data_IF_738553645626
#
_entry.id   IF_738553645626
#
_cell.length_a   1.000
_cell.length_b   1.000
_cell.length_c   1.000
_cell.angle_alpha   90.00
_cell.angle_beta   90.00
_cell.angle_gamma   90.00
#
_symmetry.space_group_name_H-M   'P 1'
#
loop_
_entity.id
_entity.type
_entity.pdbx_description
1 polymer ?
#
# COMPACT_ATOMS: atom_id res chain seq x y z
N UNK A 1 7.58 5.94 -20.69
CA UNK A 1 6.21 5.37 -20.36
C UNK A 1 5.62 5.80 -18.83
N UNK A 2 4.54 5.45 -18.49
CA UNK A 2 3.74 5.50 -17.60
C UNK A 2 3.79 4.61 -16.60
N UNK A 3 4.27 4.30 -15.28
CA UNK A 3 4.88 3.61 -14.53
C UNK A 3 3.41 2.76 -14.70
N UNK A 4 3.19 1.36 -14.08
CA UNK A 4 1.95 0.47 -13.44
C UNK A 4 1.74 0.93 -11.99
N UNK A 5 2.47 1.03 -11.01
CA UNK A 5 2.00 1.65 -10.09
C UNK A 5 1.03 3.23 -10.05
N UNK A 6 0.73 4.01 -11.51
CA UNK A 6 0.32 5.20 -11.16
C UNK A 6 -1.10 4.63 -12.42
N UNK A 7 -1.01 3.80 -13.48
CA UNK A 7 -2.40 2.89 -14.20
C UNK A 7 -3.13 2.18 -12.89
N UNK A 8 -2.79 1.92 -12.04
CA UNK A 8 -3.15 0.71 -10.97
C UNK A 8 -3.93 1.74 -10.00
N UNK A 9 -3.37 3.27 -9.46
CA UNK A 9 -3.94 3.79 -8.53
C UNK A 9 -4.84 4.56 -9.02
N UNK A 10 -4.44 4.88 -10.57
CA UNK A 10 -5.33 5.80 -11.46
C UNK A 10 -6.60 4.69 -11.58
N UNK A 11 -6.60 4.11 -11.85
CA UNK A 11 -8.12 2.76 -11.96
C UNK A 11 -8.73 2.76 -10.64
N UNK A 12 -8.05 2.77 -9.44
CA UNK A 12 -9.08 2.74 -7.65
C UNK A 12 -9.21 3.65 -7.87
N UNK A 13 -9.08 5.37 -8.26
CA UNK A 13 -9.79 6.71 -8.10
C UNK A 13 -10.61 6.58 -8.98
N UNK A 14 -10.80 6.08 -9.82
CA UNK A 14 -11.63 6.22 -11.24
C UNK A 14 -13.02 5.30 -10.67
N UNK A 15 -12.78 3.85 -10.10
CA UNK A 15 -13.44 2.71 -10.15
C UNK A 15 -14.27 3.12 -8.98
N UNK A 16 -13.41 3.47 -7.68
CA UNK A 16 -14.22 3.66 -6.37
C UNK A 16 -14.91 5.12 -6.68
N UNK A 17 -14.59 6.09 -7.37
CA UNK A 17 -14.60 7.49 -7.17
C UNK A 17 -14.49 8.38 -6.18
N UNK A 18 -13.28 7.97 -6.18
CA UNK A 18 -12.25 8.50 -4.82
C UNK A 18 -11.48 9.66 -5.11
N UNK A 19 -11.27 10.42 -4.55
CA UNK A 19 -10.72 12.21 -4.97
C UNK A 19 -9.90 12.06 -4.19
N UNK A 20 -9.34 11.83 -3.11
CA UNK A 20 -8.10 12.30 -2.13
C UNK A 20 -6.78 11.11 -1.78
N UNK A 21 -6.05 12.00 -2.12
CA UNK A 21 -4.78 10.85 -2.27
C UNK A 21 -3.69 11.30 -1.68
N UNK A 22 -2.82 10.62 -0.66
CA UNK A 22 -1.89 10.71 -0.11
C UNK A 22 -0.58 9.52 -1.00
N UNK A 23 0.97 10.45 -0.88
CA UNK A 23 1.88 9.98 -1.09
C UNK A 23 3.38 10.17 -0.40
N UNK A 24 3.47 8.83 -0.01
CA UNK A 24 4.74 9.05 1.04
C UNK A 24 5.77 8.50 0.06
N UNK A 25 6.89 9.43 0.59
CA UNK A 25 7.80 9.67 -0.90
C UNK A 25 7.29 9.67 -2.33
N UNK A 26 7.69 10.98 -2.71
CA UNK A 26 7.51 11.50 -3.69
C UNK A 26 8.54 11.38 -4.94
N UNK A 27 10.14 11.48 -4.48
CA UNK A 27 11.17 11.61 -4.86
C UNK A 27 10.97 12.96 -5.70
N UNK A 28 11.19 12.40 -6.97
CA UNK A 28 11.13 13.04 -8.62
C UNK A 28 9.67 13.41 -9.01
N UNK A 29 8.90 13.57 -8.36
CA UNK A 29 7.33 13.49 -8.90
C UNK A 29 6.92 12.37 -10.09
N UNK A 30 7.83 10.81 -10.24
CA UNK A 30 7.26 10.13 -11.26
C UNK A 30 5.70 10.05 -11.34
N UNK A 31 5.79 9.49 -9.78
CA UNK A 31 4.08 8.74 -9.36
C UNK A 31 3.44 10.07 -9.17
N UNK A 32 3.96 10.65 -8.29
CA UNK A 32 2.42 12.07 -7.82
C UNK A 32 1.57 13.02 -8.98
N UNK A 33 3.07 13.89 -10.47
CA UNK A 33 2.32 14.67 -11.17
C UNK A 33 0.98 13.52 -11.81
N UNK A 34 1.84 12.27 -11.69
CA UNK A 34 0.57 11.45 -13.22
C UNK A 34 -0.51 10.96 -12.54
N UNK A 35 -0.77 10.92 -11.02
CA UNK A 35 -2.30 10.57 -10.36
C UNK A 35 -3.05 11.62 -10.61
N UNK A 36 -4.11 11.27 -10.76
CA UNK A 36 -5.55 11.67 -11.05
C UNK A 36 -6.60 12.29 -10.07
N UNK A 37 -6.58 12.41 -9.22
CA UNK A 37 -7.24 12.88 -7.77
C UNK A 37 -7.75 14.12 -8.04
N UNK A 38 -8.64 14.76 -7.44
CA UNK A 38 -9.42 15.31 -7.14
C UNK A 38 -8.13 16.74 -6.18
N UNK A 39 -8.02 16.05 -4.82
CA UNK A 39 -6.99 16.47 -3.73
C UNK A 39 -5.46 15.18 -3.94
N UNK A 40 -4.63 16.37 -3.63
CA UNK A 40 -3.50 15.13 -3.56
C UNK A 40 -2.55 16.01 -2.67
N UNK A 41 -2.21 14.83 -1.83
CA UNK A 41 -0.82 15.64 -1.05
C UNK A 41 0.22 14.79 -1.03
N UNK A 42 1.52 15.14 -1.36
CA UNK A 42 2.67 14.66 -1.46
C UNK A 42 3.14 14.83 -0.56
N UNK A 43 4.17 13.88 0.85
CA UNK A 43 4.96 14.17 1.31
C UNK A 43 6.22 13.61 1.26
N UNK A 44 7.67 13.81 1.57
CA UNK A 44 8.89 13.92 1.13
C UNK A 44 10.03 14.87 1.48
N UNK A 45 10.90 14.13 2.61
CA UNK A 45 12.00 15.06 3.48
C UNK A 45 12.87 15.88 2.21
N UNK A 46 13.30 15.10 1.15
CA UNK A 46 14.04 15.61 0.21
C UNK A 46 13.59 16.36 -1.14
N UNK A 47 13.07 15.69 -1.78
CA UNK A 47 12.33 16.38 -2.84
C UNK A 47 11.03 15.81 -3.24
N UNK A 48 10.20 16.53 -4.29
CA UNK A 48 8.69 16.36 -5.01
C UNK A 48 7.89 16.57 -3.57
N UNK A 49 6.70 15.93 -4.04
CA UNK A 49 5.55 16.34 -3.14
C UNK A 49 5.37 17.99 -2.90
N UNK A 50 3.78 17.77 -1.95
CA UNK A 50 3.69 19.16 -1.60
C UNK A 50 4.31 19.40 -0.23
N UNK A 51 4.50 18.72 0.50
CA UNK A 51 4.90 18.88 1.78
C UNK A 51 6.77 18.08 2.30
N UNK A 52 7.04 19.41 2.41
CA UNK A 52 9.30 18.87 2.77
C UNK A 52 9.29 18.31 4.13
N UNK A 53 8.54 17.16 4.37
CA UNK A 53 9.35 16.53 5.83
C UNK A 53 9.29 14.96 5.59
N UNK A 54 9.27 15.25 6.61
CA UNK A 54 9.39 12.40 7.29
C UNK A 54 7.83 13.07 6.77
N UNK A 55 7.38 11.51 7.01
CA UNK A 55 6.30 11.09 7.16
C UNK A 55 5.76 10.74 8.56
N UNK A 56 6.71 10.71 9.56
CA UNK A 56 6.48 11.05 10.47
C UNK A 56 5.84 11.97 11.66
N UNK A 57 6.60 13.46 10.86
CA UNK A 57 6.01 14.78 11.39
C UNK A 57 4.39 14.70 10.89
N UNK A 58 4.33 14.54 9.11
CA UNK A 58 3.44 14.97 8.50
C UNK A 58 2.13 13.91 9.51
N UNK A 59 2.29 12.54 9.92
CA UNK A 59 1.23 12.10 10.63
C UNK A 59 0.87 12.58 11.92
N UNK A 60 2.01 13.42 12.42
CA UNK A 60 1.88 13.91 13.78
C UNK A 60 0.73 15.45 14.01
N UNK A 61 0.74 15.68 12.52
CA UNK A 61 0.12 17.48 12.71
C UNK A 61 -1.50 16.75 11.38
N UNK A 62 -1.72 15.45 10.66
CA UNK A 62 -2.15 15.31 9.91
C UNK A 62 -3.78 15.65 10.20
N UNK A 63 -5.02 16.23 9.74
CA UNK A 63 -5.91 16.16 10.26
C UNK A 63 -6.86 15.16 9.26
N UNK A 64 -6.46 15.50 7.80
CA UNK A 64 -6.89 15.00 6.82
C UNK A 64 -7.34 13.16 6.45
N UNK A 65 -8.39 12.52 5.72
CA UNK A 65 -8.55 11.48 5.24
C UNK A 65 -8.91 11.60 3.94
N UNK A 66 -7.60 10.11 3.47
CA UNK A 66 -7.65 9.98 2.35
C UNK A 66 -8.12 8.64 1.79
N UNK A 67 -9.02 8.59 0.84
CA UNK A 67 -9.08 7.47 -0.15
C UNK A 67 -8.41 6.74 -0.20
N UNK A 68 -7.38 6.75 -0.88
CA UNK A 68 -5.69 6.25 -1.86
C UNK A 68 -4.74 6.74 -1.23
N UNK A 69 -4.07 5.83 -0.39
CA UNK A 69 -2.47 6.00 0.35
C UNK A 69 -1.63 5.49 -0.40
N UNK A 70 -0.28 6.19 -1.23
CA UNK A 70 0.40 5.21 -1.29
C UNK A 70 1.85 5.15 -0.85
N UNK A 71 2.26 4.17 -0.89
CA UNK A 71 3.63 4.19 0.53
C UNK A 71 4.94 3.89 0.05
N UNK A 72 6.02 4.92 -0.91
CA UNK A 72 6.89 4.39 -1.55
C UNK A 72 8.66 5.17 -0.88
N UNK A 73 8.23 5.03 0.47
CA UNK A 73 9.23 6.05 0.89
C UNK A 73 10.80 5.61 1.64
N UNK A 74 10.97 5.52 2.86
CA UNK A 74 12.24 4.72 3.32
C UNK A 74 12.03 3.15 3.19
N UNK A 75 12.98 2.40 2.60
CA UNK A 75 13.01 1.31 2.07
C UNK A 75 13.48 0.47 3.39
N UNK A 76 13.35 0.86 4.66
CA UNK A 76 13.40 -0.24 5.68
C UNK A 76 12.14 -0.45 6.44
N UNK A 77 12.16 -1.93 6.38
CA UNK A 77 10.64 -2.40 7.45
C UNK A 77 10.23 -1.89 8.53
N UNK A 78 10.96 -1.24 9.43
CA UNK A 78 10.72 -0.88 10.58
C UNK A 78 9.19 0.65 10.28
N UNK A 79 10.25 1.45 8.98
CA UNK A 79 9.47 2.63 8.55
C UNK A 79 8.35 2.17 7.91
N UNK A 80 8.61 1.35 6.71
CA UNK A 80 7.37 1.57 6.33
C UNK A 80 6.25 0.57 6.89
N UNK A 81 6.77 0.10 7.79
CA UNK A 81 5.45 -0.72 8.75
C UNK A 81 4.56 0.42 9.85
N UNK A 82 5.33 1.60 10.29
CA UNK A 82 5.03 2.42 10.97
C UNK A 82 4.27 3.48 9.84
N UNK A 83 4.54 3.77 8.40
CA UNK A 83 3.80 4.41 7.49
C UNK A 83 2.39 3.78 7.01
N UNK A 84 2.60 2.30 7.20
CA UNK A 84 1.59 1.59 7.33
C UNK A 84 0.20 1.81 8.16
N UNK A 85 0.75 1.62 9.58
CA UNK A 85 0.04 1.48 10.77
C UNK A 85 -0.79 3.03 10.51
N UNK A 86 0.35 4.28 10.48
CA UNK A 86 -0.06 5.71 10.64
C UNK A 86 -1.09 5.58 9.33
N UNK A 87 -0.98 5.00 8.27
CA UNK A 87 -1.62 5.78 6.80
C UNK A 87 -3.72 4.64 7.22
N UNK A 88 -3.27 3.81 8.05
CA UNK A 88 -4.60 3.11 8.69
C UNK A 88 -5.43 4.24 9.43
N UNK A 89 -4.66 4.95 9.99
CA UNK A 89 -5.61 5.58 11.02
C UNK A 89 -6.14 6.89 10.11
N UNK A 90 -5.88 6.91 8.99
CA UNK A 90 -5.99 8.28 8.33
C UNK A 90 -6.73 7.63 7.02
N UNK A 91 -6.93 6.39 6.60
CA UNK A 91 -7.70 5.41 5.43
C UNK A 91 -9.19 5.59 5.76
N UNK A 92 -9.82 6.20 4.73
CA UNK A 92 -11.33 6.46 4.83
C UNK A 92 -11.83 4.92 4.68
N UNK A 93 -12.98 4.85 5.42
CA UNK A 93 -14.03 3.35 4.48
C UNK A 93 -13.73 3.19 3.71
N UNK A 94 -13.81 1.92 3.33
CA UNK A 94 -13.41 1.31 1.68
C UNK A 94 -12.21 1.82 0.97
N UNK A 95 -11.15 2.31 1.53
CA UNK A 95 -9.66 2.96 0.59
C UNK A 95 -8.85 1.99 0.61
N UNK A 96 -8.01 2.76 0.04
CA UNK A 96 -6.74 1.51 -0.45
C UNK A 96 -5.75 2.16 -0.12
N UNK A 97 -5.10 1.18 0.68
CA UNK A 97 -3.52 1.66 0.54
C UNK A 97 -2.50 1.08 -0.26
N UNK A 98 -1.66 1.57 -1.28
CA UNK A 98 -0.63 0.80 -2.21
C UNK A 98 0.94 0.96 -1.17
N UNK A 99 0.97 -0.31 -1.59
CA UNK A 99 2.79 -0.28 -0.71
C UNK A 99 3.94 -0.67 -2.26
N UNK A 100 5.12 -0.19 -2.15
CA UNK A 100 5.85 -0.57 -3.27
C UNK A 100 6.97 -1.79 -2.69
N UNK A 101 7.55 -1.99 -3.86
CA UNK A 101 8.73 -2.45 -3.56
C UNK A 101 8.61 -4.05 -2.03
N UNK A 102 7.33 -4.68 -2.69
CA UNK A 102 7.49 -6.13 -1.83
C UNK A 102 7.88 -7.69 -3.11
N UNK A 103 8.26 -7.25 -3.60
CA UNK A 103 8.52 -8.55 -3.98
C UNK A 103 9.85 -8.21 -5.06
N UNK A 104 11.04 -7.99 -4.18
CA UNK A 104 12.21 -8.03 -4.40
C UNK A 104 13.15 -9.22 -5.49
N UNK A 105 13.75 -8.95 -7.01
CA UNK A 105 13.97 -9.67 -7.69
C UNK A 105 15.09 -10.29 -7.13
N UNK A 106 16.12 -10.30 -6.38
CA UNK A 106 16.94 -11.12 -5.32
C UNK A 106 17.09 -10.72 -4.62
N UNK A 107 17.85 -11.60 -3.61
CA UNK A 107 19.00 -11.11 -2.03
C UNK A 107 18.98 -9.52 -1.97
N UNK A 108 20.25 -9.40 -3.40
CA UNK A 108 20.48 -8.22 -3.55
C UNK A 108 20.04 -6.70 -3.41
N UNK A 109 18.75 -6.87 -4.21
CA UNK A 109 17.52 -6.36 -4.11
C UNK A 109 17.07 -5.65 -2.23
N UNK A 110 16.99 -6.87 -2.06
CA UNK A 110 16.37 -7.21 -0.53
C UNK A 110 16.76 -6.70 0.55
N UNK A 111 17.95 -5.88 0.43
CA UNK A 111 19.47 -5.50 1.64
C UNK A 111 18.83 -3.89 2.06
N UNK A 112 19.15 -3.32 3.19
CA UNK A 112 18.82 -2.23 4.14
C UNK A 112 20.60 -1.92 5.10
N UNK A 113 21.01 -1.26 5.26
CA UNK A 113 20.86 -0.19 4.50
C UNK A 113 21.30 0.04 3.16
N UNK A 114 20.55 0.79 2.32
CA UNK A 114 21.50 1.04 0.54
C UNK A 114 22.55 1.27 0.99
N UNK A 115 23.25 0.60 0.42
CA UNK A 115 24.73 1.33 -0.04
C UNK A 115 24.47 2.49 -1.06
N UNK A 116 25.72 3.58 -0.97
CA UNK A 116 25.47 4.77 -1.44
C UNK A 116 25.56 5.40 -2.96
N UNK A 117 26.05 3.97 -3.75
CA UNK A 117 26.82 4.01 -5.08
C UNK A 117 26.20 3.29 -5.77
N UNK A 118 25.15 2.44 -5.60
CA UNK A 118 24.39 1.82 -7.02
C UNK A 118 23.26 2.73 -7.51
N UNK A 119 22.79 2.29 -9.28
CA UNK A 119 22.59 3.02 -9.84
C UNK A 119 20.60 2.28 -9.55
N UNK A 120 20.69 1.08 -8.95
CA UNK A 120 19.29 0.47 -9.25
C UNK A 120 18.64 0.66 -8.27
N UNK A 121 17.14 0.25 -8.84
CA UNK A 121 16.55 -0.24 -8.05
C UNK A 121 16.38 -0.75 -6.45
N UNK A 122 16.21 -0.74 -5.36
CA UNK A 122 16.17 -1.56 -4.48
C UNK A 122 14.69 -1.57 -3.62
N UNK A 123 14.75 -2.85 -2.99
CA UNK A 123 13.15 -2.69 -2.40
C UNK A 123 13.64 -2.70 -1.03
N UNK A 124 15.18 -2.57 -0.75
CA UNK A 124 15.52 -2.78 0.49
C UNK A 124 14.39 -3.91 1.74
N UNK A 125 14.55 -3.40 2.76
CA UNK A 125 14.03 -4.58 3.89
C UNK A 125 11.83 -4.26 3.56
N UNK A 126 11.52 -3.32 3.00
CA UNK A 126 10.49 -3.23 2.75
C UNK A 126 9.15 -4.28 2.46
N UNK A 127 9.90 -5.27 1.76
CA UNK A 127 9.10 -6.50 1.44
C UNK A 127 8.29 -7.17 2.88
N UNK A 128 9.17 -7.25 3.92
CA UNK A 128 8.96 -8.08 5.19
C UNK A 128 7.66 -7.27 5.83
N UNK A 129 6.98 -6.04 5.53
CA UNK A 129 5.71 -5.36 5.57
C UNK A 129 4.50 -6.86 5.23
N UNK A 130 4.88 -7.20 4.07
CA UNK A 130 4.15 -7.97 3.74
C UNK A 130 3.38 -9.02 4.58
N UNK A 131 4.30 -9.73 5.81
CA UNK A 131 3.85 -10.52 6.43
C UNK A 131 3.19 -9.81 7.59
N UNK A 132 3.41 -8.32 8.28
CA UNK A 132 2.58 -7.80 9.22
C UNK A 132 1.26 -7.88 8.55
N UNK A 133 1.02 -7.77 7.70
CA UNK A 133 -0.37 -7.21 6.91
C UNK A 133 -0.96 -8.71 6.55
N UNK A 134 -0.45 -9.72 6.00
CA UNK A 134 -0.80 -10.83 6.05
C UNK A 134 -1.45 -11.68 7.52
N UNK A 135 -0.96 -11.08 8.64
CA UNK A 135 -0.82 -11.59 9.50
C UNK A 135 -2.29 -10.98 10.49
N UNK A 136 -2.45 -9.55 9.27
CA UNK A 136 -4.19 -9.10 10.30
C UNK A 136 -4.91 -9.89 9.64
N UNK A 137 -4.61 -10.93 8.37
CA UNK A 137 -5.98 -11.63 7.99
C UNK A 137 -7.45 -10.83 7.22
N UNK A 138 -7.11 -9.74 6.93
CA UNK A 138 -7.83 -8.41 6.05
C UNK A 138 -7.44 -8.84 4.19
N UNK A 139 -8.21 -7.94 3.53
CA UNK A 139 -7.87 -8.08 2.05
C UNK A 139 -6.44 -7.66 1.81
N UNK A 140 -5.88 -8.47 1.18
CA UNK A 140 -4.43 -7.66 0.89
C UNK A 140 -4.32 -8.49 -0.25
N UNK A 141 -3.49 -8.27 -1.71
CA UNK A 141 -2.96 -8.69 -2.34
C UNK A 141 -2.08 -8.21 -2.86
N UNK A 142 -0.76 -9.14 -3.45
CA UNK A 142 0.62 -8.59 -4.15
C UNK A 142 0.47 -8.66 -5.69
N UNK A 143 0.58 -7.44 -6.41
CA UNK A 143 0.61 -7.36 -7.98
C UNK A 143 1.89 -7.62 -8.29
N UNK A 144 2.11 -8.82 -9.08
CA UNK A 144 3.22 -9.05 -9.77
C UNK A 144 3.61 -8.22 -11.08
N UNK A 145 3.96 -6.36 -10.68
CA UNK A 145 4.43 -5.79 -11.59
C UNK A 145 5.35 -5.05 -10.90
N UNK A 146 6.65 -4.25 -11.47
CA UNK A 146 7.99 -4.04 -10.98
C UNK A 146 8.39 -4.45 -9.87
N UNK A 147 8.97 -4.08 -8.98
CA UNK A 147 9.41 -5.03 -7.65
C UNK A 147 7.98 -5.37 -7.04
N UNK A 148 7.14 -5.36 -7.07
CA UNK A 148 6.13 -5.78 -6.69
C UNK A 148 5.28 -4.70 -5.33
N UNK A 149 3.82 -4.45 -5.87
CA UNK A 149 2.71 -3.56 -5.51
C UNK A 149 2.17 -4.51 -4.57
N UNK A 150 2.17 -3.78 -3.10
CA UNK A 150 0.82 -4.72 -2.66
C UNK A 150 -0.30 -3.53 -2.25
N UNK A 151 -1.70 -4.14 -2.16
CA UNK A 151 -2.53 -3.81 -2.21
C UNK A 151 -3.33 -3.68 -1.37
N UNK A 152 -3.81 -3.30 0.00
CA UNK A 152 -4.35 -3.24 0.93
C UNK A 152 -5.37 -2.56 0.87
N UNK A 153 -7.27 -3.16 1.34
CA UNK A 153 -8.41 -2.32 1.28
C UNK A 153 -8.91 -2.64 2.61
N UNK A 154 -9.60 -1.27 3.63
CA UNK A 154 -9.95 -1.32 4.24
C UNK A 154 -11.75 -1.46 3.83
N UNK A 155 -11.72 -2.70 3.95
CA UNK A 155 -13.35 -2.98 4.21
C UNK A 155 -14.24 -2.91 5.37
N UNK A 156 -13.80 -2.56 6.56
CA UNK A 156 -13.97 -3.07 8.04
C UNK A 156 -14.05 -1.24 8.62
N UNK A 157 -14.97 -0.50 8.84
CA UNK A 157 -14.82 0.71 9.77
C UNK A 157 -14.53 0.43 10.91
N UNK A 158 -14.76 -1.01 11.55
CA UNK A 158 -14.43 -0.76 12.92
C UNK A 158 -12.92 -0.78 13.52
N UNK A 159 -12.16 -1.23 12.83
CA UNK A 159 -10.62 -1.52 13.20
C UNK A 159 -9.58 -0.41 13.78
N UNK A 160 -10.50 0.86 13.61
CA UNK A 160 -9.27 2.14 13.68
C UNK A 160 -9.76 2.88 14.48
N UNK A 161 -10.87 3.20 14.57
CA UNK A 161 -11.42 4.44 15.26
C UNK A 161 -11.68 4.57 16.55
N UNK A 162 -11.56 3.73 17.40
CA UNK A 162 -10.65 3.78 19.22
C UNK A 162 -9.41 3.80 19.04
N UNK A 163 -8.63 3.86 18.68
CA UNK A 163 -7.27 4.17 18.85
C UNK A 163 -6.54 2.32 19.46
N UNK A 164 -7.68 1.49 19.58
CA UNK A 164 -7.26 0.58 19.58
C UNK A 164 -5.85 -0.41 18.86
N UNK A 165 -4.68 -0.65 19.12
CA UNK A 165 -3.58 -1.24 18.41
C UNK A 165 -4.50 -2.83 17.82
N UNK A 166 -3.77 -2.58 16.68
CA UNK A 166 -3.51 -3.48 15.55
C UNK A 166 -3.28 -5.10 16.45
N UNK A 167 -4.33 -6.06 16.72
CA UNK A 167 -3.76 -7.45 16.78
C UNK A 167 -2.81 -7.89 15.42
N UNK A 168 -1.44 -7.31 15.65
CA UNK A 168 -0.45 -7.84 15.07
C UNK A 168 -0.32 -9.41 16.07
N UNK A 169 -0.53 -10.59 15.03
CA UNK A 169 -0.21 -12.08 15.57
C UNK A 169 1.07 -12.19 16.34
N UNK A 170 1.79 -11.59 15.50
CA UNK A 170 3.19 -11.51 15.10
C UNK A 170 3.92 -10.32 15.47
N UNK A 171 5.03 -10.35 16.30
CA UNK A 171 5.29 -9.07 16.95
C UNK A 171 6.62 -8.49 15.59
N UNK A 172 6.69 -7.33 15.64
CA UNK A 172 7.22 -6.32 14.52
C UNK A 172 8.59 -6.89 14.77
N UNK A 173 9.29 -7.73 15.62
CA UNK A 173 10.88 -8.06 15.57
C UNK A 173 10.74 -9.81 14.84
N UNK A 174 9.27 -10.27 14.96
CA UNK A 174 9.20 -11.61 13.98
C UNK A 174 9.39 -11.54 12.77
N UNK A 175 8.70 -10.46 12.20
CA UNK A 175 8.91 -10.26 10.55
C UNK A 175 9.94 -9.67 10.44
N UNK A 176 10.66 -8.86 11.53
CA UNK A 176 12.38 -7.85 10.98
C UNK A 176 13.30 -9.01 10.40
N UNK A 177 13.18 -10.11 11.25
CA UNK A 177 14.25 -11.16 11.23
C UNK A 177 13.91 -12.54 10.00
N UNK A 178 12.57 -11.95 9.83
CA UNK A 178 12.47 -13.19 8.54
C UNK A 178 13.20 -12.90 7.51
N UNK A 179 14.02 -14.35 6.62
CA UNK A 179 15.97 -14.09 6.23
C UNK A 179 14.78 -14.51 4.55
N UNK A 180 15.22 -13.37 3.55
CA UNK A 180 14.93 -13.62 2.25
C UNK A 180 14.38 -14.81 1.40
N UNK A 181 15.37 -16.18 1.98
CA UNK A 181 15.52 -17.33 1.17
C UNK A 181 13.83 -18.08 2.15
N UNK A 182 13.51 -17.43 3.04
CA UNK A 182 11.98 -17.82 3.35
C UNK A 182 10.91 -17.63 2.93
N UNK A 183 10.99 -15.68 1.93
CA UNK A 183 10.31 -15.88 1.74
C UNK A 183 10.18 -16.28 0.64
N UNK A 184 11.23 -16.44 -0.41
CA UNK A 184 11.39 -17.54 -1.83
C UNK A 184 10.53 -19.08 -1.41
N UNK A 185 10.88 -19.59 -0.52
CA UNK A 185 10.26 -20.66 -0.32
C UNK A 185 8.54 -20.71 -0.23
N UNK A 186 7.84 -19.45 0.67
CA UNK A 186 6.93 -19.39 0.75
C UNK A 186 6.27 -18.77 -0.57
N UNK A 187 6.72 -18.43 -1.19
CA UNK A 187 6.13 -17.41 -2.81
C UNK A 187 5.24 -18.11 -3.15
N UNK A 188 4.93 -19.11 -3.38
CA UNK A 188 3.56 -19.90 -4.04
C UNK A 188 2.22 -19.90 -2.92
N UNK A 189 2.47 -19.97 -1.74
CA UNK A 189 1.49 -19.30 -0.59
C UNK A 189 1.09 -18.12 -0.59
N UNK A 190 2.04 -16.88 -1.12
CA UNK A 190 1.56 -15.39 -1.05
C UNK A 190 0.41 -14.88 -1.77
N UNK A 191 -0.48 -14.55 -1.60
CA UNK A 191 -1.67 -13.86 -2.49
C UNK A 191 -0.92 -13.09 -3.57
N UNK A 192 -0.25 -13.72 -4.62
CA UNK A 192 0.16 -12.87 -5.48
C UNK A 192 -0.41 -13.07 -7.28
N UNK A 193 -1.06 -12.10 -7.21
CA UNK A 193 -1.67 -12.07 -8.52
C UNK A 193 -1.51 -10.49 -9.78
N UNK A 194 -2.18 -10.81 -11.13
CA UNK A 194 -1.18 -10.04 -11.72
C UNK A 194 -2.31 -8.59 -11.99
N UNK A 195 -2.09 -7.51 -12.18
CA UNK A 195 -3.09 -6.11 -11.57
C UNK A 195 -3.93 -6.12 -12.61
N UNK A 196 -3.94 -7.00 -14.10
CA UNK A 196 -5.57 -6.96 -14.43
C UNK A 196 -6.74 -7.84 -13.87
N UNK A 197 -5.70 -8.92 -13.33
CA UNK A 197 -6.58 -9.66 -12.28
C UNK A 197 -7.43 -9.13 -11.04
N UNK A 198 -6.12 -8.33 -10.37
CA UNK A 198 -6.83 -7.27 -9.67
C UNK A 198 -8.23 -6.32 -9.82
N UNK A 199 -7.64 -6.11 -11.20
CA UNK A 199 -8.61 -4.59 -11.51
C UNK A 199 -9.79 -5.36 -11.82
N UNK A 200 -10.35 -6.56 -12.83
CA UNK A 200 -11.46 -7.80 -12.67
C UNK A 200 -12.39 -7.74 -11.42
N UNK A 201 -11.25 -8.34 -10.63
CA UNK A 201 -11.95 -8.29 -9.33
C UNK A 201 -12.80 -7.17 -8.90
N UNK A 202 -11.99 -5.76 -8.41
CA UNK A 202 -12.35 -4.50 -8.55
C UNK A 202 -13.58 -4.33 -9.27
N UNK A 203 -13.51 -4.41 -10.21
CA UNK A 203 -14.98 -4.41 -11.59
C UNK A 203 -15.96 -4.99 -11.09
N UNK A 204 -15.94 -6.61 -10.27
CA UNK A 204 -17.60 -7.25 -10.38
C UNK A 204 -17.77 -6.41 -8.63
N UNK A 205 -17.02 -6.37 -7.52
CA UNK A 205 -16.85 -6.05 -6.49
C UNK A 205 -18.28 -4.89 -7.02
N UNK A 206 -17.59 -3.65 -7.44
CA UNK A 206 -18.28 -2.52 -7.94
C UNK A 206 -19.48 -2.75 -8.14
N UNK A 207 -19.59 -3.86 -9.59
CA UNK A 207 -21.03 -3.96 -9.79
C UNK A 207 -22.00 -4.51 -9.09
N UNK A 208 -21.43 -5.68 -7.98
CA UNK A 208 -22.24 -6.14 -6.98
C UNK A 208 -22.75 -4.94 -5.95
N UNK A 209 -21.69 -4.14 -5.57
CA UNK A 209 -22.44 -3.28 -4.83
C UNK A 209 -23.40 -2.32 -5.34
N UNK A 210 -23.44 -1.93 -6.60
CA UNK A 210 -24.28 -1.28 -7.41
C UNK A 210 -25.76 -2.02 -7.52
N UNK A 211 -25.63 -3.32 -7.64
CA UNK A 211 -27.19 -4.11 -7.62
C UNK A 211 -27.46 -4.54 -5.72
N UNK A 212 -26.60 -4.57 -4.81
CA UNK A 212 -26.85 -4.53 -3.60
C UNK A 212 -28.03 -3.18 -3.44
N UNK A 213 -27.38 -2.18 -3.85
CA UNK A 213 -27.76 -0.55 -3.61
C UNK A 213 -29.09 -0.34 -4.54
N UNK A 214 -29.02 -0.83 -5.43
CA UNK A 214 -30.85 -1.27 -6.11
C UNK A 214 -31.66 -1.90 -5.89
N UNK A 215 -31.19 -2.95 -4.66
CA UNK A 215 -31.89 -3.76 -4.55
C UNK A 215 -32.10 -4.88 -5.27
N UNK A 216 -31.07 -5.42 -6.30
CA UNK A 216 -31.06 -5.97 -7.06
C UNK A 216 -30.49 -7.84 -6.81
N UNK A 217 -29.74 -7.60 -5.46
CA UNK A 217 -29.51 -8.65 -5.11
C UNK A 217 -28.90 -8.03 -3.84
N UNK A 218 -29.59 -9.41 -2.50
CA UNK A 218 -29.81 -9.39 -1.33
C UNK A 218 -27.99 -9.42 -0.56
N UNK A 219 -27.76 -8.79 0.37
CA UNK A 219 -26.73 -8.73 1.40
C UNK A 219 -25.74 -10.56 1.23
N UNK A 220 -26.98 -11.20 1.62
CA UNK A 220 -26.70 -12.10 2.66
C UNK A 220 -26.03 -13.42 2.04
N UNK A 221 -25.32 -12.78 0.79
CA UNK A 221 -25.07 -14.26 -0.15
C UNK A 221 -23.57 -14.39 0.09
N UNK A 222 -23.00 -14.42 1.17
CA UNK A 222 -21.90 -15.25 1.72
C UNK A 222 -21.49 -15.27 3.09
#
# INVERSE_FOLDING_TARGET
>A
MIPTRVKLINFALNQFKFKDYLEIGCAYNECFDNIKAEHKVGVDPKCGGTLRMTSDDFFKVNLEKFDVIFIDGDHEHKQVLRDFKNSLMFLRKGGIIFLHDLLPPSKHHAIYPLPDNELRPRCGTSWRVMFDILALKREFFILKHETGIGVFRNQDPYIFGDGSTLPLSRTEEDSKNIPFDKMLQIKSELPIIRGHQWMEMMTRDRIRQRLIERGMLDDDYF
#
